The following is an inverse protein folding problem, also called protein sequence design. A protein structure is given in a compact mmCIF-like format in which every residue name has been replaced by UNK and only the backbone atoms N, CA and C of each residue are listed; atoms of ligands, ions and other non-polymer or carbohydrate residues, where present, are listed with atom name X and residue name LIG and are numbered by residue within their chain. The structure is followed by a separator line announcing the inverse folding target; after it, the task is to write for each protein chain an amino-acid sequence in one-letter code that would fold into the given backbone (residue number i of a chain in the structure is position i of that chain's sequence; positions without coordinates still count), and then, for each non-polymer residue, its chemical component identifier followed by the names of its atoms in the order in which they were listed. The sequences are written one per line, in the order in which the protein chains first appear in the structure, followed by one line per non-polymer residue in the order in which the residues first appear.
data_IF_878324918433
#
_entry.id   IF_878324918433
#
_cell.length_a   1.000
_cell.length_b   1.000
_cell.length_c   1.000
_cell.angle_alpha   90.00
_cell.angle_beta   90.00
_cell.angle_gamma   90.00
#
_symmetry.space_group_name_H-M   'P 1'
#
loop_
_entity.id
_entity.type
_entity.pdbx_description
1 polymer ?
#
# COMPACT_ATOMS: atom_id res chain seq x y z
N UNK A 1 28.54 -32.64 27.58
CA UNK A 1 26.58 -31.60 27.90
C UNK A 1 27.11 -31.13 26.60
N UNK A 2 25.54 -31.87 25.77
CA UNK A 2 25.29 -31.61 24.69
C UNK A 2 23.87 -30.38 24.92
N UNK A 3 24.50 -29.07 24.50
CA UNK A 3 23.43 -27.75 24.48
C UNK A 3 22.56 -28.18 22.89
N UNK A 4 21.25 -28.34 22.90
CA UNK A 4 20.21 -29.00 22.20
C UNK A 4 20.16 -28.27 20.72
N UNK A 5 20.38 -28.95 19.94
CA UNK A 5 20.27 -28.36 18.22
C UNK A 5 19.19 -28.39 17.36
N UNK A 6 17.97 -28.42 18.72
CA UNK A 6 16.96 -28.71 18.53
C UNK A 6 15.57 -27.50 18.21
N UNK A 7 16.40 -26.16 18.05
CA UNK A 7 14.89 -25.30 17.74
C UNK A 7 15.89 -24.86 16.42
N UNK A 8 16.22 -25.23 15.26
CA UNK A 8 16.35 -24.79 13.94
C UNK A 8 14.47 -25.18 13.36
N UNK A 9 13.79 -24.03 13.39
CA UNK A 9 12.59 -24.36 13.36
C UNK A 9 13.00 -24.19 11.68
N UNK A 10 12.36 -25.87 11.02
CA UNK A 10 12.74 -26.46 9.74
C UNK A 10 11.60 -25.49 9.10
N UNK A 11 12.04 -24.55 8.38
CA UNK A 11 11.09 -23.83 7.54
C UNK A 11 10.39 -25.13 6.84
N UNK A 12 9.08 -25.12 6.56
CA UNK A 12 8.56 -25.82 5.90
C UNK A 12 8.45 -26.04 4.10
N UNK A 13 8.89 -26.91 3.64
CA UNK A 13 8.92 -26.71 2.36
C UNK A 13 10.46 -26.00 1.20
N UNK A 14 11.31 -26.70 0.62
CA UNK A 14 11.99 -26.49 -0.16
C UNK A 14 11.53 -25.28 -1.27
N UNK A 15 10.93 -23.90 -1.01
CA UNK A 15 10.28 -23.39 -1.59
C UNK A 15 11.73 -21.92 -1.61
N UNK A 16 11.96 -21.58 -1.99
CA UNK A 16 13.00 -19.95 -2.17
C UNK A 16 12.08 -19.39 -1.59
N UNK A 17 12.78 -18.55 -0.30
CA UNK A 17 12.36 -17.18 0.36
C UNK A 17 12.24 -16.19 -0.77
N UNK A 18 11.48 -15.32 -0.07
CA UNK A 18 11.88 -13.94 -0.98
C UNK A 18 12.66 -13.43 -0.93
N UNK A 19 13.24 -13.36 0.25
CA UNK A 19 14.25 -12.69 1.04
C UNK A 19 16.22 -13.55 0.03
N UNK A 20 15.59 -14.54 -0.27
CA UNK A 20 17.05 -15.12 -0.80
C UNK A 20 16.72 -14.93 -2.11
N UNK A 21 15.85 -14.92 -2.83
CA UNK A 21 15.82 -14.65 -4.50
C UNK A 21 16.29 -13.36 -4.60
N UNK A 22 15.87 -12.10 -3.59
CA UNK A 22 16.37 -10.76 -3.81
C UNK A 22 17.82 -10.58 -4.02
N UNK A 23 17.88 -11.49 -2.59
CA UNK A 23 19.60 -11.26 -2.72
C UNK A 23 20.30 -12.07 -3.30
N UNK A 24 20.21 -12.89 -4.05
CA UNK A 24 20.71 -14.09 -5.06
C UNK A 24 20.78 -12.95 -6.22
N UNK A 25 19.32 -12.90 -6.85
CA UNK A 25 19.56 -11.55 -7.95
C UNK A 25 20.48 -10.19 -7.58
N UNK A 26 20.58 -9.62 -6.98
CA UNK A 26 21.16 -8.46 -6.37
C UNK A 26 22.58 -8.60 -6.39
N UNK A 27 22.71 -9.74 -5.68
CA UNK A 27 24.18 -9.82 -6.08
C UNK A 27 24.57 -10.62 -7.58
N UNK A 28 23.84 -11.29 -8.28
CA UNK A 28 24.30 -11.91 -9.68
C UNK A 28 24.41 -10.57 -10.16
N UNK A 29 23.75 -9.08 -10.28
CA UNK A 29 23.96 -8.11 -10.94
C UNK A 29 25.04 -7.66 -10.46
N UNK A 30 25.54 -7.58 -9.21
CA UNK A 30 26.63 -7.23 -8.78
C UNK A 30 26.41 -6.06 -7.74
N UNK A 31 25.29 -5.51 -7.18
CA UNK A 31 24.59 -4.66 -6.88
C UNK A 31 24.82 -4.31 -5.29
N UNK A 32 25.43 -3.53 -4.45
CA UNK A 32 25.80 -3.83 -3.10
C UNK A 32 24.43 -3.36 -2.56
N UNK A 33 24.05 -3.17 -0.95
CA UNK A 33 23.01 -2.96 -0.36
C UNK A 33 22.81 -1.77 -0.72
N UNK A 34 23.77 -1.03 -0.33
CA UNK A 34 23.48 0.37 -0.41
C UNK A 34 22.83 1.18 -2.19
N UNK A 35 23.43 0.25 -3.03
CA UNK A 35 23.10 0.72 -4.18
C UNK A 35 21.34 1.01 -4.37
N UNK A 36 20.62 -0.76 -3.96
CA UNK A 36 19.48 -0.91 -3.94
C UNK A 36 18.83 0.24 -3.05
N UNK A 37 19.27 0.58 -2.12
CA UNK A 37 18.79 1.63 -0.83
C UNK A 37 19.08 2.99 -1.35
N UNK A 38 20.18 3.28 -1.86
CA UNK A 38 19.89 4.59 -2.66
C UNK A 38 19.24 4.97 -4.09
N UNK A 39 19.05 3.67 -4.86
CA UNK A 39 17.69 3.12 -5.83
C UNK A 39 16.32 3.48 -5.48
N UNK A 40 16.19 2.72 -4.35
CA UNK A 40 14.43 3.17 -3.83
C UNK A 40 14.12 4.58 -2.73
N UNK A 41 15.26 5.03 -2.14
CA UNK A 41 15.54 6.08 -1.31
C UNK A 41 15.11 5.71 -0.21
N UNK A 42 15.64 4.82 0.19
CA UNK A 42 15.49 3.94 1.55
C UNK A 42 16.75 3.87 2.46
N UNK A 43 16.66 3.66 3.66
CA UNK A 43 18.06 3.91 4.13
C UNK A 43 18.68 2.12 4.15
N UNK A 44 20.22 2.07 3.81
CA UNK A 44 20.90 0.59 3.83
C UNK A 44 20.10 -0.48 4.88
N UNK A 45 19.94 -0.49 5.92
CA UNK A 45 19.39 -1.10 6.67
C UNK A 45 17.46 -1.66 6.25
N UNK A 46 17.06 -0.95 5.70
CA UNK A 46 15.91 -1.68 5.33
C UNK A 46 16.31 -2.66 4.20
N UNK A 47 17.26 -2.64 3.17
CA UNK A 47 17.53 -3.58 2.42
C UNK A 47 18.40 -4.51 3.18
N UNK A 48 18.77 -4.46 4.44
CA UNK A 48 19.33 -5.69 5.10
C UNK A 48 18.55 -6.20 5.85
N UNK A 49 17.36 -5.53 6.26
CA UNK A 49 16.27 -6.32 6.91
C UNK A 49 15.53 -7.11 5.92
N UNK A 50 15.73 -6.83 4.69
CA UNK A 50 14.72 -7.55 3.64
C UNK A 50 15.54 -8.76 3.15
N UNK A 51 16.72 -8.59 2.88
CA UNK A 51 18.14 -9.34 2.68
C UNK A 51 18.09 -10.84 3.58
N UNK A 52 17.73 -10.56 4.93
CA UNK A 52 17.58 -11.60 5.78
C UNK A 52 16.25 -12.00 6.39
N UNK A 53 15.25 -11.33 5.71
CA UNK A 53 13.92 -11.75 5.92
C UNK A 53 13.65 -11.58 7.56
N UNK A 54 14.18 -10.72 7.74
CA UNK A 54 13.94 -9.63 9.43
C UNK A 54 12.83 -9.38 8.92
N UNK A 55 11.29 -9.12 8.38
CA UNK A 55 10.65 -8.20 8.18
C UNK A 55 9.39 -7.69 9.11
N UNK A 56 9.64 -8.20 10.52
CA UNK A 56 9.00 -7.65 12.14
C UNK A 56 9.88 -5.75 12.02
N UNK A 57 11.46 -5.51 11.78
CA UNK A 57 11.99 -5.09 12.05
C UNK A 57 11.92 -4.03 10.71
N UNK A 58 11.08 -4.28 10.24
CA UNK A 58 10.74 -2.82 8.81
C UNK A 58 9.80 -2.14 9.58
N UNK A 59 10.37 -0.92 10.14
CA UNK A 59 9.26 0.23 9.97
C UNK A 59 8.32 0.55 9.32
N UNK A 60 7.01 0.53 9.85
CA UNK A 60 5.29 0.24 9.07
C UNK A 60 5.43 -0.52 8.31
N UNK A 61 4.95 -1.81 8.64
CA UNK A 61 4.76 -2.90 7.92
C UNK A 61 3.74 -3.14 6.96
N UNK A 62 2.83 -2.18 6.84
CA UNK A 62 1.79 -1.88 5.70
C UNK A 62 2.68 -1.70 4.47
N UNK A 63 3.45 -1.40 4.35
CA UNK A 63 3.87 -0.87 3.67
C UNK A 63 5.37 -2.18 2.87
N UNK A 64 5.85 -2.92 3.51
CA UNK A 64 6.56 -3.34 3.27
C UNK A 64 6.58 -4.49 1.74
N UNK A 65 5.01 -4.78 1.58
CA UNK A 65 4.58 -5.14 0.08
C UNK A 65 5.27 -4.25 -1.08
N UNK A 66 5.05 -2.85 -0.70
CA UNK A 66 5.67 -2.13 -1.49
C UNK A 66 6.92 -2.30 -1.73
N UNK A 67 7.86 -2.53 -0.77
CA UNK A 67 9.37 -2.09 -0.40
C UNK A 67 10.03 -3.39 -1.57
N UNK A 68 9.61 -4.14 -0.94
CA UNK A 68 9.20 -6.09 -2.01
C UNK A 68 9.05 -5.86 -3.21
N UNK A 69 7.95 -5.17 -3.91
CA UNK A 69 8.09 -4.99 -5.42
C UNK A 69 9.02 -4.18 -6.01
N UNK A 70 9.15 -3.01 -5.22
CA UNK A 70 10.07 -2.15 -5.92
C UNK A 70 11.77 -2.67 -6.01
N UNK A 71 12.20 -3.62 -4.79
CA UNK A 71 13.33 -3.91 -5.03
C UNK A 71 13.14 -4.96 -6.05
N UNK A 72 12.27 -6.01 -6.14
CA UNK A 72 12.41 -6.92 -7.19
C UNK A 72 12.61 -6.25 -8.50
N UNK A 73 11.96 -5.40 -8.54
CA UNK A 73 12.32 -4.34 -9.55
C UNK A 73 13.60 -3.80 -10.27
N UNK A 74 14.24 -3.88 -9.05
CA UNK A 74 15.71 -3.01 -9.34
C UNK A 74 16.19 -4.46 -9.17
N UNK A 75 16.01 -5.17 -9.49
CA UNK A 75 16.80 -6.90 -9.31
C UNK A 75 16.10 -7.69 -10.54
N UNK A 76 15.74 -6.83 -11.27
CA UNK A 76 14.85 -7.29 -12.40
C UNK A 76 13.96 -8.92 -12.18
N UNK A 77 13.26 -8.49 -11.18
CA UNK A 77 12.44 -10.04 -10.78
C UNK A 77 10.99 -9.50 -10.73
N UNK A 78 9.79 -10.65 -10.94
CA UNK A 78 8.92 -10.26 -10.85
C UNK A 78 8.56 -9.98 -9.17
N UNK A 79 7.77 -8.71 -9.09
CA UNK A 79 7.31 -8.51 -7.63
C UNK A 79 6.10 -8.88 -7.46
N UNK A 80 5.11 -9.45 -8.36
CA UNK A 80 3.97 -10.53 -7.65
C UNK A 80 4.65 -12.03 -7.60
N UNK A 81 5.63 -12.17 -8.31
CA UNK A 81 6.16 -13.56 -7.51
C UNK A 81 6.56 -13.32 -6.38
N UNK A 82 7.33 -12.47 -6.25
CA UNK A 82 8.33 -12.04 -4.58
C UNK A 82 6.76 -12.00 -3.30
N UNK A 83 6.01 -10.89 -4.04
CA UNK A 83 4.64 -10.55 -2.94
C UNK A 83 4.09 -12.24 -2.50
N UNK A 84 3.93 -12.72 -3.63
CA UNK A 84 3.28 -14.10 -3.18
C UNK A 84 4.20 -15.04 -2.24
N UNK A 85 5.24 -15.56 -2.93
CA UNK A 85 6.41 -16.00 -1.82
C UNK A 85 6.47 -15.46 -0.44
N UNK A 86 5.99 -14.31 -0.22
CA UNK A 86 6.43 -13.30 1.36
C UNK A 86 4.72 -13.40 1.69
N UNK A 87 3.87 -13.62 1.15
CA UNK A 87 2.43 -13.96 1.65
C UNK A 87 2.30 -15.14 2.64
N UNK A 88 2.91 -15.97 1.40
CA UNK A 88 3.25 -17.95 1.71
C UNK A 88 4.14 -17.93 3.07
N UNK A 89 5.00 -16.95 3.26
CA UNK A 89 6.18 -17.15 3.85
C UNK A 89 5.43 -16.66 5.32
N UNK A 90 4.58 -15.45 5.31
CA UNK A 90 3.62 -15.15 6.63
C UNK A 90 2.48 -15.69 6.84
N UNK A 91 2.08 -16.43 6.29
CA UNK A 91 0.66 -17.55 6.93
C UNK A 91 1.14 -18.49 7.19
N UNK A 92 2.78 -18.89 6.89
CA UNK A 92 3.26 -19.88 8.02
C UNK A 92 4.38 -19.49 9.43
N UNK A 93 4.12 -18.17 9.18
CA UNK A 93 5.22 -17.62 10.54
C UNK A 93 4.00 -17.21 11.72
N UNK A 94 2.94 -16.71 11.38
CA UNK A 94 1.52 -16.86 12.36
C UNK A 94 1.07 -17.62 12.58
N UNK A 95 0.50 -18.53 13.78
CA UNK A 95 -0.81 -19.08 14.43
C UNK A 95 -2.05 -17.44 13.80
N UNK A 96 -2.45 -17.03 12.82
CA UNK A 96 -3.28 -16.33 12.79
C UNK A 96 -3.95 -15.25 13.70
N UNK A 97 -3.53 -14.33 14.47
CA UNK A 97 -4.55 -13.22 15.40
C UNK A 97 -5.72 -13.08 13.98
N UNK A 98 -6.80 -13.51 14.52
CA UNK A 98 -7.85 -13.33 13.84
C UNK A 98 -8.05 -11.49 13.62
N UNK A 99 -7.02 -11.20 12.89
CA UNK A 99 -7.63 -10.17 11.82
C UNK A 99 -9.07 -10.35 11.57
N UNK A 100 -9.86 -10.13 12.50
CA UNK A 100 -11.62 -9.46 12.19
C UNK A 100 -11.08 -8.61 10.75
N UNK A 101 -10.94 -9.04 9.59
CA UNK A 101 -11.41 -8.62 8.86
C UNK A 101 -12.60 -7.62 9.71
N UNK A 102 -11.89 -6.54 9.56
CA UNK A 102 -12.83 -5.00 9.42
C UNK A 102 -13.13 -5.53 8.35
N UNK A 103 -14.49 -5.66 7.92
CA UNK A 103 -15.16 -5.80 6.74
C UNK A 103 -14.69 -4.90 6.36
N UNK A 104 -14.45 -4.44 4.68
CA UNK A 104 -14.75 -3.38 3.87
C UNK A 104 -16.16 -2.94 3.84
N UNK A 105 -16.59 -3.56 4.59
CA UNK A 105 -18.49 -2.51 4.90
C UNK A 105 -18.31 -1.40 5.21
N UNK A 106 -17.11 -0.75 5.33
CA UNK A 106 -17.26 0.87 6.11
C UNK A 106 -15.84 1.43 4.83
N UNK A 107 -14.94 1.10 4.52
CA UNK A 107 -15.14 2.08 2.86
C UNK A 107 -16.07 2.00 2.04
N UNK A 108 -17.44 2.94 3.23
CA UNK A 108 -18.27 3.55 2.43
C UNK A 108 -17.35 4.45 0.78
N UNK A 109 -18.07 3.78 -0.22
CA UNK A 109 -18.02 4.69 -1.30
C UNK A 109 -18.74 5.92 -0.51
N UNK A 110 -18.38 6.70 0.12
CA UNK A 110 -18.84 7.69 0.13
C UNK A 110 -19.40 7.65 -1.72
N UNK A 111 -20.77 7.63 -1.11
CA UNK A 111 -21.28 7.66 -2.65
C UNK A 111 -21.59 9.07 -2.64
N UNK A 112 -21.12 9.65 -3.53
CA UNK A 112 -20.85 11.10 -4.17
C UNK A 112 -22.35 11.79 -4.35
N UNK A 113 -23.02 10.48 -4.09
CA UNK A 113 -24.44 10.80 -4.90
C UNK A 113 -25.24 11.17 -4.06
N UNK A 114 -25.40 11.27 -2.37
CA UNK A 114 -26.11 12.07 -1.52
C UNK A 114 -26.65 13.42 -1.36
N UNK A 115 -25.66 14.04 -0.48
CA UNK A 115 -25.99 15.56 0.19
C UNK A 115 -25.75 16.48 -1.21
N UNK A 116 -24.51 16.15 -1.59
CA UNK A 116 -23.80 17.47 -2.62
C UNK A 116 -24.44 17.68 -4.08
N UNK A 117 -25.42 16.68 -4.64
CA UNK A 117 -26.35 16.99 -5.47
C UNK A 117 -27.20 18.02 -4.64
N UNK A 118 -27.80 17.56 -3.15
CA UNK A 118 -28.82 18.46 -3.08
C UNK A 118 -28.54 19.72 -2.61
N UNK A 119 -27.82 19.77 -2.36
CA UNK A 119 -26.87 21.05 -1.96
C UNK A 119 -26.38 21.93 -2.85
N UNK A 120 -26.07 21.49 -4.32
CA UNK A 120 -25.87 21.78 -5.42
C UNK A 120 -27.45 22.29 -5.76
N UNK A 121 -28.41 21.61 -6.00
CA UNK A 121 -29.72 22.23 -6.53
C UNK A 121 -30.19 23.36 -5.64
N UNK A 122 -29.82 23.51 -4.84
CA UNK A 122 -30.71 24.30 -3.84
C UNK A 122 -29.94 25.51 -4.43
N UNK A 123 -28.58 25.49 -4.27
CA UNK A 123 -27.61 26.78 -4.61
C UNK A 123 -28.18 27.24 -6.05
N UNK A 124 -28.61 26.35 -7.14
CA UNK A 124 -28.82 26.41 -8.13
C UNK A 124 -30.38 27.43 -8.37
N UNK A 125 -31.06 27.07 -7.33
CA UNK A 125 -32.27 27.41 -7.58
C UNK A 125 -32.64 28.78 -6.80
N UNK A 126 -31.39 29.22 -5.63
CA UNK A 126 -31.28 30.50 -5.25
C UNK A 126 -30.77 31.71 -6.09
N UNK A 127 -29.76 31.33 -6.82
CA UNK A 127 -29.43 31.52 -7.49
C UNK A 127 -30.35 32.31 -9.22
N UNK A 128 -30.84 31.50 -9.49
CA UNK A 128 -32.24 31.37 -10.91
C UNK A 128 -32.96 33.09 -10.12
N UNK A 129 -33.68 32.24 -8.55
CA UNK A 129 -34.42 33.25 -8.13
C UNK A 129 -33.79 34.92 -7.96
N UNK A 130 -32.51 35.07 -7.86
CA UNK A 130 -31.50 36.39 -7.59
C UNK A 130 -31.51 37.30 -8.92
N UNK A 131 -31.32 36.29 -9.92
CA UNK A 131 -31.47 36.70 -11.46
C UNK A 131 -32.59 37.32 -11.86
N UNK A 132 -33.78 36.20 -11.11
CA UNK A 132 -35.37 36.49 -12.08
C UNK A 132 -35.72 37.51 -11.10
N UNK A 133 -35.20 38.38 -10.23
CA UNK A 133 -35.28 39.67 -9.60
C UNK A 133 -34.57 40.74 -9.36
N UNK A 134 -33.52 40.75 -10.01
CA UNK A 134 -33.13 41.57 -10.90
C UNK A 134 -32.91 41.61 -12.00
N UNK A 135 -33.52 41.11 -12.97
CA UNK A 135 -34.34 41.04 -14.42
C UNK A 135 -35.75 42.00 -14.03
N UNK A 136 -36.33 40.99 -12.72
CA UNK A 136 -37.75 42.36 -12.91
C UNK A 136 -37.66 43.55 -12.37
N UNK A 137 -36.78 43.95 -11.71
CA UNK A 137 -36.22 45.30 -11.16
C UNK A 137 -35.92 46.12 -12.49
N UNK A 138 -34.87 46.03 -13.13
CA UNK A 138 -34.21 45.63 -14.29
C UNK A 138 -35.51 46.37 -15.55
N UNK A 139 -36.02 45.40 -15.67
CA UNK A 139 -37.39 45.51 -16.09
C UNK A 139 -38.80 46.53 -16.43
N UNK A 140 -38.94 46.54 -14.73
CA UNK A 140 -40.15 47.85 -14.15
C UNK A 140 -39.20 48.95 -14.56
N UNK A 141 -38.00 49.09 -14.42
CA UNK A 141 -37.55 50.60 -14.59
C UNK A 141 -37.67 51.35 -15.96
N UNK A 142 -38.23 50.35 -17.28
CA UNK A 142 -37.95 50.56 -18.62
C UNK A 142 -39.68 51.47 -18.81
N UNK A 143 -40.29 51.49 -18.10
CA UNK A 143 -41.63 51.93 -18.59
C UNK A 143 -42.05 53.07 -17.75
N UNK A 144 -41.09 54.24 -17.57
CA UNK A 144 -41.10 55.31 -16.72
C UNK A 144 -40.34 56.48 -18.37
#
# INVERSE_FOLDING_TARGET
MSVDESLKVKSPAAGKSPSELLTKAREKLGLSQKEVADELYLTTSFIEYIDVGEFASIPKPAFIKGYLRAYARVVELSGDEIISLYEAEMQFAEPAPEIKRVTEENVGTASITGPVLQTGLMGLVGLALVVAVIWWIVSDREEE
#
